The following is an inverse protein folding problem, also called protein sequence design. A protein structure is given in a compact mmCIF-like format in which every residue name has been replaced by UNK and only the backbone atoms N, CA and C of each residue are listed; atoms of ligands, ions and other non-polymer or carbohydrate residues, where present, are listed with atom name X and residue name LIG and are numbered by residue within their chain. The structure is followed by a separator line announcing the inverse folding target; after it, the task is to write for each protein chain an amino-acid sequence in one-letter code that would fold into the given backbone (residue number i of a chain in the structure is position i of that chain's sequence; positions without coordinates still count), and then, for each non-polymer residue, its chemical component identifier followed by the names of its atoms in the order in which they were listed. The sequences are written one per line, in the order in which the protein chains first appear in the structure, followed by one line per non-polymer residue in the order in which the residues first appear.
data_IF_913481058385
#
_entry.id   IF_913481058385
#
_cell.length_a   1.000
_cell.length_b   1.000
_cell.length_c   1.000
_cell.angle_alpha   90.00
_cell.angle_beta   90.00
_cell.angle_gamma   90.00
#
_symmetry.space_group_name_H-M   'P 1'
#
loop_
_entity.id
_entity.type
_entity.pdbx_description
1 polymer ?
#
# COMPACT_ATOMS: atom_id res chain seq x y z
N UNK A 1 26.05 -4.97 13.40
CA UNK A 1 26.87 -6.04 13.89
C UNK A 1 28.19 -5.07 13.11
N UNK A 2 27.72 -5.38 11.63
CA UNK A 2 30.03 -4.89 10.67
C UNK A 2 29.90 -3.37 11.30
N UNK A 3 28.91 -2.41 11.10
CA UNK A 3 29.53 -0.93 11.37
C UNK A 3 30.11 -0.94 12.78
N UNK A 4 29.32 -1.53 13.79
CA UNK A 4 30.32 -1.26 14.86
C UNK A 4 31.60 -1.82 14.99
N UNK A 5 32.00 -3.04 14.35
CA UNK A 5 33.19 -3.50 14.38
C UNK A 5 34.15 -2.40 13.77
N UNK A 6 33.82 -2.13 12.76
CA UNK A 6 34.26 -0.56 11.81
C UNK A 6 34.71 0.35 12.48
N UNK A 7 33.73 1.03 13.60
CA UNK A 7 34.40 1.84 14.29
C UNK A 7 34.99 1.92 15.44
N UNK A 8 35.09 0.64 16.13
CA UNK A 8 36.04 0.66 16.95
C UNK A 8 37.28 0.75 16.12
N UNK A 9 37.60 -0.26 14.92
CA UNK A 9 39.29 0.06 14.35
C UNK A 9 39.16 1.39 13.89
N UNK A 10 38.56 2.22 13.24
CA UNK A 10 38.02 3.58 13.13
C UNK A 10 38.96 4.32 14.14
N UNK A 11 38.52 4.23 15.57
CA UNK A 11 39.13 4.87 16.93
C UNK A 11 40.43 4.64 17.04
N UNK A 12 40.78 2.79 17.42
CA UNK A 12 42.62 2.90 17.40
C UNK A 12 43.16 3.26 15.96
N UNK A 13 42.73 3.30 15.31
CA UNK A 13 42.91 3.89 13.83
C UNK A 13 43.71 5.23 13.83
N UNK A 14 42.37 6.39 14.39
CA UNK A 14 42.41 7.86 14.75
C UNK A 14 43.58 7.65 16.05
N UNK A 15 43.46 7.33 17.55
CA UNK A 15 44.29 7.13 18.70
C UNK A 15 45.64 7.24 18.00
N UNK A 16 46.02 5.96 17.17
CA UNK A 16 47.69 5.90 16.29
C UNK A 16 48.11 7.23 15.31
N UNK A 17 47.37 7.76 14.51
CA UNK A 17 47.33 8.80 14.16
C UNK A 17 47.33 10.17 15.06
N UNK A 18 46.67 10.31 16.46
CA UNK A 18 46.78 11.41 16.97
C UNK A 18 47.86 11.23 18.30
N UNK A 19 48.09 10.10 18.25
CA UNK A 19 49.77 10.17 18.82
C UNK A 19 50.58 10.73 18.86
N UNK A 20 51.17 10.84 17.58
CA UNK A 20 52.48 11.75 17.12
C UNK A 20 51.69 13.20 16.64
N UNK A 21 50.86 13.91 17.21
CA UNK A 21 50.12 15.59 17.04
C UNK A 21 50.58 15.92 18.40
N UNK A 22 51.03 17.49 17.97
CA UNK A 22 50.79 18.72 19.11
C UNK A 22 49.18 18.64 19.41
N UNK A 23 49.18 19.24 20.94
CA UNK A 23 47.65 18.98 21.38
C UNK A 23 46.40 19.85 20.35
N UNK A 24 47.32 21.17 19.98
CA UNK A 24 46.46 21.85 18.98
C UNK A 24 46.20 21.26 17.82
N UNK A 25 47.00 20.70 17.21
CA UNK A 25 46.60 19.96 16.04
C UNK A 25 45.54 18.55 15.88
N UNK A 26 45.35 17.73 17.36
CA UNK A 26 44.37 16.94 17.74
C UNK A 26 43.49 17.44 17.95
N UNK A 27 42.89 18.60 18.40
CA UNK A 27 41.66 19.33 18.76
C UNK A 27 41.70 20.00 17.08
N UNK A 28 41.67 20.45 16.66
CA UNK A 28 41.86 20.59 14.89
C UNK A 28 41.12 19.56 14.13
N UNK A 29 41.93 18.41 14.48
CA UNK A 29 41.23 17.29 13.57
C UNK A 29 40.28 16.70 14.09
N UNK A 30 40.19 16.24 15.36
CA UNK A 30 38.74 15.87 16.21
C UNK A 30 37.86 17.04 15.98
N UNK A 31 37.75 18.35 15.97
CA UNK A 31 36.67 19.25 15.16
C UNK A 31 36.41 19.28 14.00
N UNK A 32 37.45 18.91 12.89
CA UNK A 32 37.20 18.95 11.82
C UNK A 32 36.26 17.29 11.67
N UNK A 33 36.63 16.60 12.30
CA UNK A 33 35.67 15.13 11.92
C UNK A 33 34.92 15.13 12.64
N UNK A 34 34.20 15.73 13.59
CA UNK A 34 32.78 16.36 13.81
C UNK A 34 31.87 17.03 13.19
N UNK A 35 33.11 17.85 12.42
CA UNK A 35 32.16 18.69 12.12
C UNK A 35 31.38 17.79 10.06
N UNK A 36 32.15 16.94 9.88
CA UNK A 36 32.00 16.12 8.67
C UNK A 36 30.93 14.88 9.17
N UNK A 37 30.69 15.24 10.60
CA UNK A 37 29.92 14.23 11.04
C UNK A 37 28.51 15.07 11.01
N UNK A 38 28.83 16.12 11.55
CA UNK A 38 27.21 16.86 11.69
C UNK A 38 26.81 17.16 10.49
N UNK A 39 27.38 17.62 9.22
CA UNK A 39 27.11 17.76 8.31
C UNK A 39 26.44 16.37 7.50
N UNK A 40 27.14 15.31 7.37
CA UNK A 40 26.53 14.16 7.25
C UNK A 40 24.55 14.00 7.94
N UNK A 41 24.49 14.26 9.47
CA UNK A 41 23.46 14.74 10.00
C UNK A 41 22.74 15.54 9.68
N UNK A 42 23.17 16.56 8.77
CA UNK A 42 22.50 17.99 8.39
C UNK A 42 21.29 17.90 7.85
N UNK A 43 20.02 17.58 7.96
CA UNK A 43 18.81 17.33 8.14
C UNK A 43 18.59 18.40 6.91
N UNK A 44 18.71 18.41 5.80
CA UNK A 44 18.72 18.97 4.76
C UNK A 44 17.03 18.26 4.23
N UNK A 45 16.06 18.92 3.98
CA UNK A 45 14.93 18.76 4.38
C UNK A 45 14.92 17.67 2.15
N UNK A 46 14.84 16.57 2.55
CA UNK A 46 14.18 15.52 1.40
C UNK A 46 13.08 16.27 0.68
N UNK A 47 13.65 15.77 -0.84
CA UNK A 47 12.52 16.46 -1.91
C UNK A 47 11.16 15.26 -1.73
N UNK A 48 9.86 15.77 -0.69
CA UNK A 48 8.84 15.26 -0.83
C UNK A 48 7.84 15.34 -2.07
N UNK A 49 7.51 14.56 -2.34
CA UNK A 49 6.85 13.72 -3.39
C UNK A 49 5.48 14.23 -3.23
N UNK A 50 4.88 15.11 -3.93
CA UNK A 50 3.49 15.65 -3.61
C UNK A 50 2.23 14.68 -4.49
N UNK A 51 1.74 14.09 -3.90
CA UNK A 51 0.88 13.04 -3.96
C UNK A 51 -0.92 13.29 -4.85
N UNK A 52 -0.88 13.54 -5.91
CA UNK A 52 -1.79 13.27 -6.61
C UNK A 52 -3.42 12.61 -5.60
N UNK A 53 -4.20 13.74 -5.58
CA UNK A 53 -5.30 12.79 -4.90
C UNK A 53 -6.50 13.14 -5.83
N UNK A 54 -7.15 12.17 -6.64
CA UNK A 54 -8.39 12.41 -7.48
C UNK A 54 -9.53 13.37 -6.84
N UNK A 55 -10.51 13.42 -7.55
CA UNK A 55 -11.53 14.07 -7.48
C UNK A 55 -12.28 13.21 -7.15
N UNK A 56 -12.47 12.48 -7.42
CA UNK A 56 -13.69 11.45 -6.99
C UNK A 56 -13.04 11.20 -5.34
N UNK A 57 -12.21 10.76 -4.66
CA UNK A 57 -12.02 10.65 -3.09
C UNK A 57 -12.39 11.81 -2.18
N UNK A 58 -12.10 13.12 -2.49
CA UNK A 58 -12.63 14.32 -2.55
C UNK A 58 -14.38 14.59 -2.26
N UNK A 59 -15.14 13.72 -2.83
CA UNK A 59 -16.08 14.10 -3.00
C UNK A 59 -16.49 12.85 -2.04
N UNK A 60 -16.32 11.53 -2.37
CA UNK A 60 -16.51 10.51 -0.84
C UNK A 60 -16.50 11.08 0.04
N UNK A 61 -15.44 12.21 0.41
CA UNK A 61 -15.63 12.92 1.99
C UNK A 61 -16.35 13.48 2.53
N UNK A 62 -16.98 13.99 1.66
CA UNK A 62 -18.25 14.99 1.67
C UNK A 62 -19.53 14.44 2.16
N UNK A 63 -19.86 13.03 1.65
CA UNK A 63 -20.67 12.00 1.71
C UNK A 63 -20.83 11.71 3.64
N UNK A 64 -21.71 11.85 4.08
CA UNK A 64 -21.89 11.64 5.53
C UNK A 64 -22.45 10.20 5.60
N UNK A 65 -22.83 9.06 4.91
CA UNK A 65 -23.32 8.32 4.97
C UNK A 65 -21.80 7.18 5.39
N UNK A 66 -22.50 6.25 6.16
CA UNK A 66 -21.07 5.00 6.73
C UNK A 66 -21.84 3.99 5.65
N UNK A 67 -20.55 3.61 4.90
CA UNK A 67 -20.40 2.72 4.34
C UNK A 67 -18.90 2.43 4.12
N UNK A 68 -18.40 0.93 2.96
CA UNK A 68 -17.46 0.38 2.72
C UNK A 68 -17.25 0.69 1.31
N UNK A 69 -15.58 0.81 0.65
CA UNK A 69 -15.38 0.68 -0.47
C UNK A 69 -13.88 -0.21 -0.67
N UNK A 70 -14.27 -0.78 -1.88
CA UNK A 70 -12.95 -1.81 -2.73
C UNK A 70 -12.23 -0.94 -3.04
N UNK A 71 -10.80 -1.09 -2.98
CA UNK A 71 -9.61 -0.15 -3.64
C UNK A 71 -8.48 -1.00 -4.07
N UNK A 72 -8.62 -1.17 -5.48
CA UNK A 72 -7.54 -2.50 -6.12
C UNK A 72 -7.25 -1.82 -6.91
N UNK A 73 -5.69 -2.03 -7.49
CA UNK A 73 -4.75 -3.10 -6.10
C UNK A 73 -4.69 -2.54 -4.90
N UNK A 74 -4.57 -3.28 -3.66
CA UNK A 74 -4.16 -2.54 -2.57
C UNK A 74 -2.58 -2.08 -2.07
N UNK A 75 -2.72 -1.12 -2.21
CA UNK A 75 -1.01 -0.32 -2.24
C UNK A 75 -1.24 0.88 -0.95
N UNK A 76 -0.13 1.19 -0.63
CA UNK A 76 0.28 2.14 0.64
C UNK A 76 -0.41 3.48 -0.01
N UNK A 77 -0.47 3.70 -0.99
CA UNK A 77 -0.95 4.57 -1.72
C UNK A 77 -2.78 4.93 -0.93
N UNK A 78 -3.55 3.68 -1.24
CA UNK A 78 -5.34 3.52 -1.01
C UNK A 78 -5.42 4.00 0.63
N UNK A 79 -4.38 3.45 1.48
CA UNK A 79 -4.23 4.37 2.61
C UNK A 79 -4.35 5.01 3.14
N UNK A 80 -3.37 5.97 2.69
CA UNK A 80 -3.13 7.21 2.18
C UNK A 80 -4.71 8.16 1.79
N UNK A 81 -5.17 7.68 0.32
CA UNK A 81 -6.15 7.82 0.30
C UNK A 81 -7.26 7.83 1.03
N UNK A 82 -7.57 6.45 2.00
CA UNK A 82 -8.60 6.56 3.14
C UNK A 82 -8.70 7.31 4.66
N UNK A 83 -7.28 8.09 4.28
CA UNK A 83 -7.19 9.25 5.31
C UNK A 83 -7.89 10.43 4.80
N UNK A 84 -7.90 10.64 3.65
CA UNK A 84 -8.82 11.51 3.12
C UNK A 84 -10.53 11.62 3.15
N UNK A 85 -10.78 10.10 2.57
CA UNK A 85 -12.22 10.68 1.82
C UNK A 85 -13.09 9.63 3.50
N UNK A 86 -12.02 9.04 4.26
CA UNK A 86 -12.65 8.42 5.90
C UNK A 86 -13.79 7.40 5.60
N UNK A 87 -14.17 6.50 3.98
CA UNK A 87 -14.63 5.96 4.47
C UNK A 87 -14.00 4.42 4.98
N UNK A 88 -14.90 3.52 5.18
CA UNK A 88 -14.12 1.89 5.56
C UNK A 88 -13.44 1.02 4.19
N UNK A 89 -12.15 0.90 4.37
CA UNK A 89 -11.77 0.27 3.52
C UNK A 89 -11.67 -1.50 3.48
N UNK A 90 -12.24 -2.28 2.88
CA UNK A 90 -12.07 -3.49 2.36
C UNK A 90 -10.57 -3.84 1.27
N UNK A 91 -9.74 -4.54 2.27
CA UNK A 91 -8.73 -4.41 2.09
C UNK A 91 -7.72 -3.98 2.49
N UNK A 92 -7.04 -3.34 1.60
CA UNK A 92 -5.58 -2.59 2.27
C UNK A 92 -4.59 -3.32 2.15
N UNK A 93 -3.18 -2.30 2.21
CA UNK A 93 -1.68 -2.60 2.24
C UNK A 93 -1.18 -2.77 3.96
N UNK A 94 -1.27 -4.03 4.58
CA UNK A 94 -0.59 -3.19 5.90
C UNK A 94 0.77 -4.82 5.90
N UNK A 95 1.38 -4.45 6.43
CA UNK A 95 2.55 -5.61 6.91
C UNK A 95 2.32 -6.68 7.53
N UNK A 96 1.75 -6.30 8.05
CA UNK A 96 1.35 -7.77 9.10
C UNK A 96 -0.63 -7.68 9.31
N UNK A 97 -0.99 -7.84 8.11
CA UNK A 97 -2.41 -8.45 8.33
C UNK A 97 -2.75 -9.63 9.37
N UNK A 98 -3.87 -9.33 10.34
CA UNK A 98 -4.45 -10.26 11.35
C UNK A 98 -5.02 -11.24 10.32
N UNK A 99 -4.88 -12.59 11.40
CA UNK A 99 -5.52 -13.82 10.69
C UNK A 99 -6.70 -13.75 10.04
N UNK A 100 -7.82 -13.20 11.09
CA UNK A 100 -9.17 -12.80 10.52
C UNK A 100 -9.27 -11.99 9.25
N UNK A 101 -8.75 -11.04 9.38
CA UNK A 101 -8.20 -10.06 8.00
C UNK A 101 -8.04 -11.20 6.28
N UNK A 102 -7.06 -11.59 7.00
CA UNK A 102 -6.71 -12.81 5.40
C UNK A 102 -7.49 -13.76 5.22
N UNK A 103 -8.13 -14.59 6.43
CA UNK A 103 -9.53 -15.49 6.28
C UNK A 103 -10.91 -14.87 5.74
N UNK A 104 -10.98 -13.49 5.92
CA UNK A 104 -11.99 -12.39 5.34
C UNK A 104 -11.71 -12.67 4.25
N UNK A 105 -11.12 -11.98 3.76
CA UNK A 105 -10.64 -11.79 2.43
C UNK A 105 -10.67 -13.10 1.68
N UNK A 106 -9.82 -14.06 1.85
CA UNK A 106 -9.56 -15.28 1.20
C UNK A 106 -10.74 -15.97 0.81
N UNK A 107 -11.47 -16.13 1.72
CA UNK A 107 -12.76 -16.93 1.99
C UNK A 107 -14.41 -16.33 2.03
N UNK A 108 -14.13 -15.13 1.72
CA UNK A 108 -15.24 -13.94 0.94
C UNK A 108 -15.38 -14.20 -0.46
N UNK A 109 -16.50 -14.71 -0.77
CA UNK A 109 -16.10 -14.77 -2.81
C UNK A 109 -16.69 -13.51 -3.29
N UNK A 110 -16.11 -13.19 -4.49
CA UNK A 110 -16.54 -12.12 -5.16
C UNK A 110 -15.23 -11.02 -4.75
N UNK A 111 -14.88 -10.96 -3.45
CA UNK A 111 -13.98 -10.22 -2.70
C UNK A 111 -12.70 -11.04 -2.96
N UNK A 112 -12.45 -11.90 -2.60
CA UNK A 112 -11.06 -12.57 -2.98
C UNK A 112 -10.73 -12.26 -4.27
N UNK A 113 -11.82 -12.61 -5.30
CA UNK A 113 -11.65 -12.43 -7.14
C UNK A 113 -10.98 -11.11 -6.98
N UNK A 114 -11.76 -9.93 -6.22
CA UNK A 114 -11.23 -9.01 -6.96
C UNK A 114 -10.05 -8.22 -5.78
N UNK A 115 -9.31 -9.05 -5.21
CA UNK A 115 -8.04 -8.95 -4.71
C UNK A 115 -7.13 -9.68 -5.16
N UNK A 116 -7.47 -10.92 -5.28
CA UNK A 116 -6.71 -11.78 -5.78
C UNK A 116 -5.59 -10.74 -7.33
N UNK A 117 -4.53 -10.52 -7.33
CA UNK A 117 -3.60 -10.67 -8.06
C UNK A 117 -3.30 -11.27 -8.91
N UNK A 118 -3.58 -11.38 -10.32
CA UNK A 118 -3.25 -12.48 -11.28
C UNK A 118 -2.00 -12.88 -11.27
N UNK A 119 -0.76 -12.28 -11.09
CA UNK A 119 0.62 -12.06 -11.27
C UNK A 119 0.82 -13.15 -9.71
N UNK A 120 0.28 -12.58 -8.60
CA UNK A 120 0.63 -13.40 -7.14
C UNK A 120 0.05 -14.73 -7.34
N UNK A 121 -1.25 -15.33 -7.98
CA UNK A 121 -1.88 -16.25 -8.24
C UNK A 121 -1.28 -17.25 -9.09
N UNK A 122 -0.17 -16.58 -10.35
CA UNK A 122 0.61 -17.40 -11.02
C UNK A 122 1.50 -17.75 -10.50
N UNK A 123 2.27 -17.19 -9.72
CA UNK A 123 3.56 -17.38 -8.84
C UNK A 123 2.99 -18.54 -7.52
N UNK A 124 2.09 -18.40 -6.82
CA UNK A 124 1.50 -19.52 -5.97
C UNK A 124 0.78 -21.08 -6.33
N UNK A 125 1.05 -21.24 -7.98
CA UNK A 125 0.86 -22.29 -8.78
C UNK A 125 1.35 -23.71 -7.80
N UNK A 126 2.60 -23.46 -6.76
CA UNK A 126 3.01 -24.36 -6.59
C UNK A 126 2.06 -24.84 -4.70
N UNK A 127 1.43 -23.83 -4.63
CA UNK A 127 0.91 -24.21 -3.40
C UNK A 127 -0.97 -24.08 -2.94
N UNK A 128 -1.26 -24.96 -4.29
CA UNK A 128 -2.49 -25.87 -4.06
C UNK A 128 -3.58 -24.92 -3.74
N UNK A 129 -3.81 -23.11 -4.67
CA UNK A 129 -4.52 -22.73 -4.21
C UNK A 129 -5.31 -22.95 -6.08
N UNK A 130 -6.59 -23.23 -5.97
CA UNK A 130 -7.28 -23.83 -7.18
C UNK A 130 -7.99 -22.31 -7.10
N UNK A 131 -7.77 -21.80 -8.42
CA UNK A 131 -8.80 -20.82 -9.15
C UNK A 131 -10.10 -21.09 -8.78
N UNK A 132 -10.86 -20.15 -8.48
CA UNK A 132 -12.38 -20.88 -8.45
C UNK A 132 -12.98 -21.14 -10.06
N UNK A 133 -13.39 -22.25 -10.66
CA UNK A 133 -14.40 -22.52 -11.58
C UNK A 133 -15.33 -21.70 -12.61
N UNK A 134 -14.88 -21.43 -13.53
CA UNK A 134 -15.06 -20.84 -14.39
C UNK A 134 -16.99 -21.18 -14.39
N UNK A 135 -17.37 -22.25 -13.88
CA UNK A 135 -18.55 -22.66 -14.45
C UNK A 135 -19.50 -21.94 -13.48
N UNK A 136 -19.16 -21.32 -12.27
CA UNK A 136 -19.93 -20.40 -11.43
C UNK A 136 -20.08 -19.19 -11.60
N UNK A 137 -19.93 -18.55 -12.72
CA UNK A 137 -20.29 -17.50 -13.58
C UNK A 137 -21.58 -16.77 -13.58
N UNK A 138 -22.57 -17.77 -13.62
CA UNK A 138 -24.11 -17.44 -13.92
C UNK A 138 -24.76 -17.00 -12.18
N UNK A 139 -23.96 -17.31 -11.14
CA UNK A 139 -24.60 -17.08 -9.81
C UNK A 139 -23.83 -15.38 -8.77
N UNK A 140 -22.56 -15.62 -9.37
CA UNK A 140 -21.52 -14.27 -8.99
C UNK A 140 -21.82 -13.44 -9.12
N UNK A 141 -23.23 -13.17 -9.58
CA UNK A 141 -23.93 -12.13 -9.79
C UNK A 141 -24.68 -11.26 -8.56
N UNK A 142 -25.62 -12.54 -8.45
CA UNK A 142 -26.15 -12.54 -7.30
C UNK A 142 -25.33 -12.17 -5.96
N UNK A 143 -24.76 -13.53 -6.03
CA UNK A 143 -23.79 -13.82 -4.63
C UNK A 143 -22.81 -12.15 -4.56
N UNK A 144 -22.60 -11.61 -5.42
CA UNK A 144 -21.66 -10.39 -5.43
C UNK A 144 -23.18 -9.11 -4.34
N UNK A 145 -24.43 -9.34 -4.83
CA UNK A 145 -25.05 -8.40 -4.63
C UNK A 145 -25.29 -8.50 -3.74
N UNK A 146 -25.55 -9.93 -2.85
CA UNK A 146 -25.72 -9.84 -1.42
C UNK A 146 -24.69 -9.37 -0.35
N UNK A 147 -22.99 -10.07 -1.15
CA UNK A 147 -22.01 -9.63 -0.53
C UNK A 147 -22.00 -7.83 0.25
N UNK A 148 -22.08 -7.48 -1.08
CA UNK A 148 -22.10 -6.15 -1.05
C UNK A 148 -23.14 -5.28 -0.56
N UNK A 149 -24.19 -5.84 -0.06
CA UNK A 149 -25.55 -5.10 0.49
C UNK A 149 -24.95 -5.54 2.13
N UNK A 150 -24.36 -6.63 2.31
CA UNK A 150 -24.28 -7.32 3.57
C UNK A 150 -23.22 -6.51 4.69
N UNK A 151 -21.73 -6.40 3.59
CA UNK A 151 -20.86 -5.35 4.06
C UNK A 151 -21.13 -3.68 3.46
N UNK A 152 -22.06 -3.69 3.04
CA UNK A 152 -22.89 -2.17 2.81
C UNK A 152 -21.32 -1.31 2.03
N UNK A 153 -21.25 -2.03 0.70
CA UNK A 153 -19.68 -1.85 0.15
C UNK A 153 -20.56 -0.97 -1.34
N UNK A 154 -20.27 0.42 -1.27
CA UNK A 154 -20.97 1.25 -2.57
C UNK A 154 -20.26 1.21 -3.44
N UNK A 155 -18.44 1.03 -3.56
CA UNK A 155 -17.59 1.47 -4.61
C UNK A 155 -16.83 0.39 -4.54
N UNK A 156 -16.45 -0.02 -6.03
CA UNK A 156 -15.21 -0.55 -6.15
C UNK A 156 -14.49 0.06 -7.09
N UNK A 157 -13.35 0.70 -6.43
CA UNK A 157 -12.62 1.42 -7.47
C UNK A 157 -11.00 0.87 -7.85
N UNK A 158 -10.63 1.23 -9.08
CA UNK A 158 -9.63 0.46 -9.58
C UNK A 158 -8.74 1.20 -10.06
N UNK A 159 -7.35 1.33 -10.49
CA UNK A 159 -6.25 1.76 -10.61
C UNK A 159 -5.40 0.73 -11.46
N UNK A 160 -6.04 -0.19 -11.86
CA UNK A 160 -5.69 -0.90 -13.01
C UNK A 160 -6.89 -1.10 -13.81
N UNK A 161 -6.28 -1.94 -15.28
CA UNK A 161 -7.57 -2.47 -15.90
C UNK A 161 -7.26 -4.31 -16.23
N UNK A 162 -6.48 -4.41 -15.13
CA UNK A 162 -6.40 -6.20 -15.03
C UNK A 162 -8.02 -6.69 -14.43
N UNK A 163 -8.64 -5.65 -14.08
CA UNK A 163 -10.07 -6.61 -13.07
C UNK A 163 -11.63 -6.19 -13.98
N UNK A 164 -10.75 -5.79 -14.94
CA UNK A 164 -12.10 -4.65 -15.71
C UNK A 164 -12.99 -5.58 -16.41
N UNK A 165 -13.36 -6.84 -16.92
CA UNK A 165 -13.46 -7.75 -17.76
C UNK A 165 -14.66 -8.06 -16.42
N UNK A 166 -13.78 -8.56 -15.38
CA UNK A 166 -14.61 -9.03 -14.12
C UNK A 166 -16.01 -7.83 -13.72
N UNK A 167 -15.22 -6.55 -13.45
CA UNK A 167 -15.96 -5.53 -13.23
C UNK A 167 -17.45 -5.52 -13.91
N UNK A 168 -17.07 -5.00 -15.54
CA UNK A 168 -18.32 -4.93 -16.41
C UNK A 168 -18.57 -5.81 -16.88
N UNK A 169 -18.17 -7.16 -17.24
CA UNK A 169 -18.98 -8.27 -18.31
C UNK A 169 -19.28 -9.38 -17.14
N UNK A 170 -19.04 -9.68 -15.84
CA UNK A 170 -19.53 -10.69 -14.90
C UNK A 170 -20.09 -10.15 -13.95
N UNK A 171 -19.51 -8.60 -13.32
CA UNK A 171 -20.39 -8.12 -12.29
C UNK A 171 -21.40 -7.43 -12.73
N UNK A 172 -21.14 -6.64 -14.48
CA UNK A 172 -22.31 -5.96 -14.73
C UNK A 172 -22.04 -4.44 -13.86
N UNK A 173 -21.28 -3.88 -13.50
CA UNK A 173 -21.44 -2.83 -12.44
C UNK A 173 -21.32 -1.55 -13.43
N UNK A 174 -21.82 -0.69 -13.34
CA UNK A 174 -22.20 0.52 -13.96
C UNK A 174 -21.00 1.60 -13.33
N UNK A 175 -19.99 2.19 -14.15
CA UNK A 175 -18.85 3.38 -13.78
C UNK A 175 -19.41 4.55 -13.97
N UNK A 176 -19.08 4.87 -12.43
CA UNK A 176 -19.85 6.21 -12.27
C UNK A 176 -18.51 7.84 -12.28
N UNK A 177 -17.48 6.87 -12.41
CA UNK A 177 -16.36 7.76 -12.40
C UNK A 177 -15.29 7.13 -13.29
N UNK A 178 -14.19 7.61 -14.26
CA UNK A 178 -13.32 7.06 -15.07
C UNK A 178 -12.52 8.29 -15.50
N UNK A 179 -11.39 8.72 -14.93
CA UNK A 179 -10.51 10.37 -14.43
C UNK A 179 -9.22 10.10 -13.89
N UNK A 180 -8.48 10.81 -14.06
CA UNK A 180 -7.04 11.17 -13.09
C UNK A 180 -6.41 9.65 -13.26
N UNK A 181 -6.51 8.55 -13.66
CA UNK A 181 -5.62 7.31 -13.86
C UNK A 181 -6.75 6.12 -12.29
N UNK A 182 -8.07 6.14 -12.17
CA UNK A 182 -9.04 6.12 -11.26
C UNK A 182 -10.20 5.47 -12.10
N UNK A 183 -10.69 4.19 -12.20
CA UNK A 183 -12.38 4.18 -12.31
C UNK A 183 -12.86 3.82 -10.77
N UNK A 184 -14.09 4.17 -10.91
CA UNK A 184 -14.96 3.93 -9.68
C UNK A 184 -16.39 3.28 -10.03
N UNK A 185 -16.54 2.18 -9.72
CA UNK A 185 -17.81 1.42 -10.15
C UNK A 185 -19.01 1.14 -9.13
N UNK A 186 -19.65 1.87 -9.33
CA UNK A 186 -20.85 1.57 -7.91
C UNK A 186 -21.55 0.03 -7.70
N UNK A 187 -22.00 -0.26 -6.66
CA UNK A 187 -22.50 -1.75 -6.75
C UNK A 187 -24.09 -1.45 -6.38
N UNK A 188 -24.53 -0.50 -6.47
CA UNK A 188 -26.03 -0.32 -6.75
C UNK A 188 -26.36 -1.28 -8.10
N UNK A 189 -27.53 -2.11 -7.55
CA UNK A 189 -27.73 -2.75 -8.73
C UNK A 189 -29.10 -2.73 -9.12
#
# INVERSE_FOLDING_TARGET
MVVFCLAILVSYAIERICANLSSFKKLAFTGVVSVFIMLEYLAIPYTTTQIHVPEFYKKLREDKEEYAIIDIPSRPVTLYFQTIHRKRLIGGYVSRPSKKAIDFLSNTPVINELMLNPKAAKEAKGSGREPLSKQSLQGKKQVAKHIFEQYNIRYVITHTDDKREFIEETLKLPCVYDAEGIRAYATTF
#
